data_IF_323997475425
#
_entry.id   IF_323997475425
#
_cell.length_a   1.000
_cell.length_b   1.000
_cell.length_c   1.000
_cell.angle_alpha   90.00
_cell.angle_beta   90.00
_cell.angle_gamma   90.00
#
_symmetry.space_group_name_H-M   'P 1'
#
loop_
_entity.id
_entity.type
_entity.pdbx_description
1 polymer ?
#
# COMPACT_ATOMS: atom_id res chain seq x y z
N UNK A 1 25.75 11.67 -9.61
CA UNK A 1 24.42 12.25 -8.38
C UNK A 1 23.94 13.33 -8.80
N UNK A 2 24.57 14.17 -9.60
CA UNK A 2 23.72 15.66 -10.51
C UNK A 2 22.20 15.29 -10.96
N UNK A 3 22.52 14.43 -11.86
CA UNK A 3 21.72 13.53 -12.58
C UNK A 3 20.40 13.20 -12.08
N UNK A 4 20.25 12.23 -11.09
CA UNK A 4 19.38 11.75 -9.58
C UNK A 4 18.99 12.93 -8.95
N UNK A 5 19.81 14.33 -8.75
CA UNK A 5 19.51 14.98 -7.97
C UNK A 5 17.88 15.84 -8.91
N UNK A 6 18.20 16.19 -10.04
CA UNK A 6 17.68 16.88 -11.08
C UNK A 6 16.18 16.49 -11.58
N UNK A 7 16.71 14.86 -10.97
CA UNK A 7 15.36 13.88 -11.69
C UNK A 7 14.52 14.52 -10.67
N UNK A 8 14.71 13.96 -9.27
CA UNK A 8 14.11 14.34 -8.32
C UNK A 8 13.30 15.99 -7.80
N UNK A 9 14.02 16.23 -8.29
CA UNK A 9 13.93 18.08 -7.94
C UNK A 9 12.60 17.89 -8.96
N UNK A 10 12.52 17.85 -10.08
CA UNK A 10 11.86 17.89 -10.96
C UNK A 10 10.30 16.79 -10.92
N UNK A 11 10.64 15.57 -10.80
CA UNK A 11 9.60 15.15 -10.55
C UNK A 11 8.61 15.38 -8.80
N UNK A 12 9.53 16.32 -8.01
CA UNK A 12 8.71 16.88 -6.72
C UNK A 12 8.15 17.84 -7.48
N UNK A 13 8.66 19.06 -8.37
CA UNK A 13 8.10 20.22 -8.55
C UNK A 13 6.85 19.72 -9.67
N UNK A 14 6.94 18.79 -10.59
CA UNK A 14 5.59 18.51 -11.05
C UNK A 14 4.39 18.15 -9.92
N UNK A 15 4.88 17.00 -8.77
CA UNK A 15 3.76 16.71 -7.88
C UNK A 15 3.42 17.83 -7.38
N UNK A 16 4.21 18.95 -6.76
CA UNK A 16 3.65 20.13 -6.00
C UNK A 16 2.71 20.73 -7.02
N UNK A 17 2.82 21.06 -8.25
CA UNK A 17 2.19 21.93 -9.32
C UNK A 17 0.61 20.46 -9.44
N UNK A 18 1.05 19.56 -9.36
CA UNK A 18 -0.61 18.63 -9.86
C UNK A 18 -1.19 18.51 -7.98
N UNK A 19 -0.41 18.97 -7.00
CA UNK A 19 -0.85 19.07 -6.05
C UNK A 19 -1.91 20.17 -5.60
N UNK A 20 -1.74 21.44 -5.89
CA UNK A 20 -2.31 22.82 -6.10
C UNK A 20 -3.15 22.70 -6.98
N UNK A 21 -3.21 22.50 -8.17
CA UNK A 21 -3.78 22.74 -9.17
C UNK A 21 -4.83 21.45 -10.02
N UNK A 22 -4.89 20.09 -9.59
CA UNK A 22 -5.37 18.89 -10.26
C UNK A 22 -4.95 17.64 -8.86
N UNK A 23 -5.93 17.83 -8.15
CA UNK A 23 -5.53 16.82 -6.73
C UNK A 23 -5.81 15.49 -7.30
N UNK A 24 -6.98 15.14 -8.21
CA UNK A 24 -7.11 14.08 -9.21
C UNK A 24 -5.64 13.12 -9.11
N UNK A 25 -5.39 13.97 -10.35
CA UNK A 25 -3.81 13.59 -10.79
C UNK A 25 -2.75 13.50 -9.87
N UNK A 26 -2.83 14.53 -9.16
CA UNK A 26 -1.56 14.33 -8.26
C UNK A 26 -2.03 12.86 -7.57
N UNK A 27 -3.01 12.24 -6.61
CA UNK A 27 -3.20 11.45 -6.47
C UNK A 27 -2.69 9.92 -7.30
N UNK A 28 -3.09 10.04 -8.50
CA UNK A 28 -2.56 8.75 -10.01
C UNK A 28 -0.82 8.84 -10.13
N UNK A 29 -0.49 10.41 -9.81
CA UNK A 29 0.84 10.53 -10.05
C UNK A 29 1.94 9.95 -8.72
N UNK A 30 1.27 10.34 -7.59
CA UNK A 30 2.21 9.49 -6.28
C UNK A 30 2.08 8.35 -6.76
N UNK A 31 1.18 7.12 -6.84
CA UNK A 31 1.08 6.11 -7.17
C UNK A 31 2.04 5.58 -8.11
N UNK A 32 2.40 6.56 -9.58
CA UNK A 32 3.38 6.40 -10.71
C UNK A 32 4.79 6.26 -10.00
N UNK A 33 4.79 7.01 -9.26
CA UNK A 33 6.53 7.43 -8.79
C UNK A 33 6.35 6.25 -7.66
N UNK A 34 6.15 5.73 -7.02
CA UNK A 34 6.21 4.31 -5.99
C UNK A 34 5.97 3.43 -7.28
N UNK A 35 5.30 3.19 -8.22
CA UNK A 35 5.85 2.32 -9.03
C UNK A 35 6.94 2.20 -10.09
N UNK A 36 7.30 3.38 -10.35
CA UNK A 36 7.97 3.83 -11.69
C UNK A 36 9.76 4.27 -10.91
N UNK A 37 9.73 5.06 -9.87
CA UNK A 37 10.91 5.70 -9.34
C UNK A 37 11.87 5.05 -9.41
N UNK A 38 11.81 2.93 -9.05
CA UNK A 38 13.00 2.61 -8.77
C UNK A 38 13.85 1.58 -10.47
N UNK A 39 12.74 2.06 -11.24
CA UNK A 39 13.08 1.72 -12.86
C UNK A 39 13.79 2.39 -13.43
N UNK A 40 13.11 3.97 -12.66
CA UNK A 40 14.30 5.39 -13.34
C UNK A 40 15.29 5.06 -12.65
N UNK A 41 16.05 4.96 -11.76
CA UNK A 41 16.74 4.43 -10.76
C UNK A 41 17.83 3.80 -11.57
N UNK A 42 17.59 2.73 -12.01
CA UNK A 42 18.30 1.61 -12.41
C UNK A 42 18.64 1.96 -13.94
N UNK A 43 18.04 2.28 -14.39
CA UNK A 43 18.09 3.10 -15.66
C UNK A 43 19.62 4.15 -15.95
N UNK A 44 19.19 5.14 -15.08
CA UNK A 44 20.09 6.01 -14.24
C UNK A 44 21.59 5.11 -14.22
N UNK A 45 21.32 4.15 -13.79
CA UNK A 45 21.98 3.74 -12.49
C UNK A 45 23.12 2.71 -13.62
N UNK A 46 22.66 2.34 -14.59
CA UNK A 46 23.07 1.39 -15.41
C UNK A 46 24.21 2.14 -16.56
N UNK A 47 23.56 3.97 -16.60
CA UNK A 47 24.35 4.99 -17.79
C UNK A 47 25.72 5.49 -17.01
N UNK A 48 25.22 5.78 -15.79
CA UNK A 48 25.96 6.66 -14.91
C UNK A 48 26.68 6.01 -13.66
N UNK A 49 26.52 4.63 -13.49
CA UNK A 49 27.41 3.69 -12.65
C UNK A 49 26.26 3.93 -11.26
N UNK A 50 26.30 2.66 -10.55
CA UNK A 50 25.67 2.28 -9.76
C UNK A 50 26.37 3.15 -7.91
N UNK A 51 24.88 3.99 -7.57
CA UNK A 51 24.88 4.69 -6.44
C UNK A 51 24.20 3.67 -5.66
N UNK A 52 25.19 3.69 -4.25
CA UNK A 52 24.34 2.94 -3.32
C UNK A 52 22.80 3.47 -2.64
N UNK A 53 23.34 5.05 -2.86
CA UNK A 53 22.10 6.27 -2.21
C UNK A 53 21.93 6.69 -3.14
N UNK A 54 20.98 6.70 -4.12
CA UNK A 54 20.26 7.03 -5.23
C UNK A 54 19.01 8.17 -4.67
N UNK A 55 19.52 9.52 -4.34
CA UNK A 55 18.42 10.79 -4.81
C UNK A 55 17.02 10.26 -5.24
N UNK A 56 16.98 9.89 -6.31
CA UNK A 56 15.65 9.47 -7.09
C UNK A 56 14.93 8.66 -6.38
N UNK A 57 15.03 7.64 -5.41
CA UNK A 57 14.17 7.43 -4.67
C UNK A 57 13.38 8.03 -3.43
N UNK A 58 14.15 9.29 -3.49
CA UNK A 58 13.27 10.25 -2.49
C UNK A 58 12.34 11.25 -2.74
N UNK A 59 12.35 10.59 -4.49
CA UNK A 59 11.14 11.75 -5.62
C UNK A 59 9.46 10.75 -4.35
N UNK A 60 9.56 9.76 -4.50
CA UNK A 60 7.81 9.28 -4.33
C UNK A 60 7.63 9.39 -2.78
N UNK A 61 8.88 9.28 -1.65
CA UNK A 61 8.77 10.38 -0.66
C UNK A 61 8.06 11.40 -0.23
N UNK A 62 8.92 12.19 -1.12
CA UNK A 62 9.06 14.05 -1.25
C UNK A 62 7.37 13.83 -1.87
N UNK A 63 7.42 13.43 -2.78
CA UNK A 63 5.66 14.12 -3.82
C UNK A 63 5.19 13.78 -2.35
N UNK A 64 4.93 12.17 -1.88
CA UNK A 64 3.77 11.82 -0.77
C UNK A 64 3.74 12.53 0.40
N UNK A 65 4.71 13.37 0.85
CA UNK A 65 4.78 14.33 1.68
C UNK A 65 4.12 15.71 1.31
N UNK A 66 4.19 15.89 0.56
CA UNK A 66 3.19 17.41 0.27
C UNK A 66 1.77 16.83 0.47
N UNK A 67 1.02 15.59 1.41
CA UNK A 67 -0.36 15.26 1.79
C UNK A 67 0.06 15.87 2.51
N UNK A 68 1.16 16.03 3.67
CA UNK A 68 1.54 16.80 5.33
C UNK A 68 0.86 18.20 4.76
N UNK A 69 0.54 18.80 3.61
CA UNK A 69 -0.07 20.39 3.61
C UNK A 69 -1.65 20.29 4.32
N UNK A 70 -2.10 18.93 4.18
CA UNK A 70 -3.41 18.49 4.48
C UNK A 70 -4.01 18.64 5.88
N UNK A 71 -2.90 18.15 6.70
CA UNK A 71 -3.27 18.64 8.23
C UNK A 71 -3.10 19.87 8.57
N UNK A 72 -2.83 20.96 7.94
CA UNK A 72 -3.01 22.58 8.21
C UNK A 72 -4.07 22.65 8.12
N UNK A 73 -4.81 21.83 7.33
CA UNK A 73 -6.55 23.06 6.79
C UNK A 73 -7.45 21.51 6.78
N UNK A 74 -7.82 21.40 8.10
CA UNK A 74 -8.96 20.22 8.28
C UNK A 74 -10.24 20.54 7.93
N UNK A 75 -11.29 19.95 7.50
CA UNK A 75 -12.57 20.60 7.04
C UNK A 75 -13.10 20.33 7.98
N UNK A 76 -14.42 21.48 8.41
CA UNK A 76 -15.10 21.22 10.06
C UNK A 76 -15.76 20.08 9.10
N UNK A 77 -16.28 19.08 8.49
CA UNK A 77 -16.25 17.75 8.34
C UNK A 77 -15.60 16.65 9.05
N UNK A 78 -14.41 16.70 9.51
CA UNK A 78 -13.65 16.12 9.91
C UNK A 78 -13.42 15.91 10.99
N UNK A 79 -13.94 15.22 11.89
CA UNK A 79 -14.00 15.70 13.60
C UNK A 79 -12.98 15.07 14.34
N UNK A 80 -12.70 15.49 15.77
CA UNK A 80 -11.56 15.30 16.13
C UNK A 80 -11.25 13.72 16.63
N UNK A 81 -12.54 13.01 16.85
CA UNK A 81 -12.49 11.65 16.80
C UNK A 81 -12.10 10.96 15.70
N UNK A 82 -11.98 11.55 14.33
CA UNK A 82 -11.94 10.61 13.49
C UNK A 82 -10.38 11.12 13.29
N UNK A 83 -9.86 11.58 13.92
CA UNK A 83 -8.43 11.78 13.91
C UNK A 83 -7.23 11.39 14.89
N UNK A 84 -7.72 11.15 15.73
CA UNK A 84 -7.56 10.42 17.29
C UNK A 84 -7.09 9.29 16.76
N UNK A 85 -7.54 8.29 15.94
CA UNK A 85 -6.93 7.10 15.81
C UNK A 85 -5.53 7.44 14.77
N UNK A 86 -5.32 8.25 13.75
CA UNK A 86 -4.37 8.92 13.02
C UNK A 86 -3.33 9.33 14.02
N UNK A 87 -3.22 10.06 14.84
CA UNK A 87 -2.58 11.26 15.73
C UNK A 87 -2.28 10.03 16.49
N UNK A 88 -2.83 8.89 17.01
CA UNK A 88 -1.94 7.90 17.68
C UNK A 88 -0.99 7.06 16.96
N UNK A 89 -1.42 6.45 16.15
CA UNK A 89 -0.26 6.33 15.10
C UNK A 89 0.99 6.82 14.32
N UNK A 90 0.49 8.77 14.01
CA UNK A 90 1.75 9.61 13.86
C UNK A 90 2.31 9.80 15.21
N UNK A 91 1.98 9.87 16.51
CA UNK A 91 2.66 9.65 17.53
C UNK A 91 3.69 9.28 17.82
N UNK A 92 3.44 8.05 17.71
CA UNK A 92 4.44 6.51 17.85
C UNK A 92 5.28 6.64 16.98
N UNK A 93 4.95 7.20 15.78
CA UNK A 93 6.19 7.27 14.43
C UNK A 93 7.35 8.19 14.85
N UNK A 94 6.59 9.43 15.42
CA UNK A 94 7.56 10.87 15.99
C UNK A 94 8.20 10.27 17.23
N UNK A 95 7.79 9.88 18.08
CA UNK A 95 8.17 8.94 19.23
C UNK A 95 9.60 8.57 18.83
N UNK A 96 9.20 8.00 17.92
CA UNK A 96 10.66 6.72 17.76
C UNK A 96 11.55 6.93 16.99
N UNK A 97 10.76 8.51 16.17
CA UNK A 97 12.21 8.88 15.15
C UNK A 97 13.41 9.62 16.50
N UNK A 98 12.87 10.30 17.30
CA UNK A 98 13.15 11.02 18.49
C UNK A 98 14.34 10.28 18.72
N UNK A 99 13.73 9.01 19.40
CA UNK A 99 14.46 7.91 19.66
C UNK A 99 15.74 7.45 18.60
N UNK A 100 15.78 7.26 17.97
CA UNK A 100 16.40 7.07 17.02
C UNK A 100 17.22 7.81 16.33
N UNK A 101 17.20 8.89 16.51
CA UNK A 101 17.99 10.67 16.47
C UNK A 101 18.80 10.52 17.23
N UNK A 102 18.49 10.04 18.42
CA UNK A 102 19.50 10.21 19.40
C UNK A 102 20.18 9.44 19.77
N UNK A 103 19.78 7.68 19.42
CA UNK A 103 20.67 6.64 19.41
C UNK A 103 21.29 5.70 18.63
N UNK A 104 21.12 6.54 17.36
CA UNK A 104 21.51 5.95 16.33
C UNK A 104 22.05 7.04 15.21
N UNK A 105 22.34 6.56 13.22
CA UNK A 105 22.03 7.95 12.83
C UNK A 105 21.24 8.53 12.51
N UNK A 106 21.31 10.24 12.29
CA UNK A 106 20.35 10.85 11.82
C UNK A 106 19.99 11.01 10.50
N UNK A 107 20.54 10.49 9.65
CA UNK A 107 20.20 10.30 8.05
C UNK A 107 19.12 8.60 7.91
N UNK A 108 19.44 7.75 8.80
CA UNK A 108 19.31 6.26 8.82
C UNK A 108 17.43 6.54 9.37
N UNK A 109 17.80 7.12 10.42
CA UNK A 109 16.39 7.67 10.72
C UNK A 109 15.83 8.59 10.24
N UNK A 110 16.15 9.22 9.49
CA UNK A 110 15.43 10.67 8.79
C UNK A 110 14.77 9.34 7.92
N UNK A 111 15.42 8.50 6.90
CA UNK A 111 14.89 7.80 5.60
C UNK A 111 13.97 6.68 6.15
N UNK A 112 13.99 6.23 7.68
CA UNK A 112 12.96 5.38 8.35
C UNK A 112 11.67 6.23 8.73
N UNK A 113 11.72 7.40 8.78
CA UNK A 113 10.44 8.59 9.16
C UNK A 113 9.72 8.66 7.99
N UNK A 114 10.64 8.49 6.67
CA UNK A 114 9.72 8.87 6.01
C UNK A 114 9.30 7.27 5.39
N UNK A 115 9.82 6.24 5.57
CA UNK A 115 9.23 5.20 5.18
C UNK A 115 8.13 4.99 6.16
N UNK A 116 7.81 5.40 7.38
CA UNK A 116 6.80 5.15 8.17
C UNK A 116 5.66 6.31 8.56
N UNK A 117 6.27 7.85 7.94
CA UNK A 117 4.75 8.82 8.30
C UNK A 117 4.67 9.19 6.92
N UNK A 118 5.05 8.96 5.89
CA UNK A 118 4.58 9.45 4.11
C UNK A 118 3.00 8.31 4.29
N UNK A 119 2.90 7.24 4.04
CA UNK A 119 2.19 5.75 4.24
C UNK A 119 0.89 6.87 4.95
N UNK A 120 0.93 6.73 6.36
CA UNK A 120 -0.14 7.73 7.07
C UNK A 120 -0.45 8.92 6.81
N UNK A 121 0.39 9.92 6.34
CA UNK A 121 -0.45 11.18 5.89
C UNK A 121 -1.17 10.81 4.65
N UNK A 122 -0.35 10.51 4.04
CA UNK A 122 -1.28 9.89 2.59
C UNK A 122 -2.77 9.34 2.82
N UNK A 123 -2.57 8.11 3.61
CA UNK A 123 -4.01 8.13 4.09
C UNK A 123 -5.25 8.73 4.97
N UNK A 124 -4.42 9.83 5.48
CA UNK A 124 -5.04 10.97 6.68
C UNK A 124 -5.74 12.16 4.91
N UNK A 125 -4.88 12.65 3.97
CA UNK A 125 -4.99 13.34 3.08
C UNK A 125 -6.27 12.87 2.07
N UNK A 126 -6.34 11.44 1.70
CA UNK A 126 -7.49 10.36 1.53
C UNK A 126 -8.84 10.78 1.64
N UNK A 127 -8.35 10.24 3.68
CA UNK A 127 -10.03 10.61 4.21
C UNK A 127 -10.39 11.62 4.32
N UNK A 128 -9.43 13.05 4.82
CA UNK A 128 -9.69 13.98 4.90
C UNK A 128 -11.08 14.80 3.88
N UNK A 129 -10.30 13.98 2.32
CA UNK A 129 -11.19 14.30 1.36
C UNK A 129 -12.69 13.90 0.74
N UNK A 130 -12.65 12.66 2.10
CA UNK A 130 -13.71 11.90 1.62
C UNK A 130 -15.41 12.44 0.75
N UNK A 131 -15.39 13.70 0.68
CA UNK A 131 -16.52 14.38 -0.06
C UNK A 131 -16.49 13.77 -1.90
N UNK A 132 -15.24 13.78 -2.13
CA UNK A 132 -14.68 13.54 -3.00
C UNK A 132 -14.21 12.38 -2.98
N UNK A 133 -14.73 11.45 -2.38
CA UNK A 133 -14.59 9.71 -2.57
C UNK A 133 -14.66 8.79 -4.42
N UNK A 134 -15.36 9.77 -4.54
CA UNK A 134 -16.71 8.76 -5.84
C UNK A 134 -15.56 9.30 -7.20
N UNK A 135 -14.83 10.29 -7.22
CA UNK A 135 -13.84 10.72 -8.37
C UNK A 135 -12.57 10.19 -7.38
N UNK A 136 -12.08 9.94 -6.99
CA UNK A 136 -10.78 9.67 -5.63
C UNK A 136 -10.80 8.42 -6.26
N UNK A 137 -12.10 7.42 -5.61
CA UNK A 137 -12.11 5.62 -6.31
C UNK A 137 -11.79 5.12 -7.80
N UNK A 138 -12.24 6.66 -8.57
CA UNK A 138 -12.22 5.84 -10.34
C UNK A 138 -10.46 6.38 -10.79
N UNK A 139 -10.23 7.37 -9.69
CA UNK A 139 -8.26 7.32 -10.27
C UNK A 139 -7.74 6.33 -9.36
N UNK A 140 -7.86 6.12 -8.34
CA UNK A 140 -7.34 4.60 -8.52
C UNK A 140 -7.66 3.49 -8.66
N UNK A 141 -8.19 3.43 -8.97
CA UNK A 141 -9.04 2.12 -9.89
C UNK A 141 -8.42 1.83 -11.10
N UNK A 142 -8.40 3.17 -12.13
CA UNK A 142 -7.84 3.24 -13.15
C UNK A 142 -6.20 3.24 -12.76
N UNK A 143 -5.78 4.00 -12.38
CA UNK A 143 -4.17 3.99 -11.59
C UNK A 143 -4.34 2.34 -11.48
N UNK A 144 -4.54 1.73 -10.92
CA UNK A 144 -3.95 0.18 -10.25
C UNK A 144 -4.57 -0.45 -11.22
N UNK A 145 -5.42 -0.45 -12.47
CA UNK A 145 -5.65 -1.30 -13.31
C UNK A 145 -4.78 -0.91 -14.69
N UNK A 146 -4.21 0.30 -14.90
CA UNK A 146 -2.83 0.46 -15.65
C UNK A 146 -1.49 0.46 -15.37
N UNK A 147 -1.33 -0.03 -14.02
CA UNK A 147 -0.26 -0.57 -12.87
C UNK A 147 0.04 -2.28 -13.20
N UNK A 148 -0.71 -2.52 -13.22
CA UNK A 148 -1.19 -4.28 -13.59
C UNK A 148 -0.55 -4.36 -15.31
N UNK A 149 -1.12 -3.90 -15.89
CA UNK A 149 -0.74 -4.05 -17.41
C UNK A 149 0.36 -3.61 -17.33
N UNK A 150 0.84 -2.20 -16.94
CA UNK A 150 2.37 -1.80 -17.25
C UNK A 150 3.16 -2.86 -16.29
N UNK A 151 3.10 -2.93 -15.21
CA UNK A 151 4.39 -3.80 -14.45
C UNK A 151 3.98 -5.54 -14.41
N UNK A 152 3.07 -5.60 -15.16
CA UNK A 152 2.86 -7.36 -15.10
C UNK A 152 3.59 -7.24 -16.52
N UNK A 153 3.38 -6.59 -17.68
CA UNK A 153 3.75 -7.02 -18.93
C UNK A 153 5.52 -6.73 -18.69
N UNK A 154 5.63 -5.42 -18.39
CA UNK A 154 7.19 -5.60 -18.22
C UNK A 154 7.48 -6.65 -16.83
N UNK A 155 7.46 -7.45 -15.95
CA UNK A 155 7.84 -8.38 -15.31
C UNK A 155 7.57 -9.57 -16.22
N UNK A 156 7.35 -9.62 -17.41
CA UNK A 156 7.10 -10.93 -18.12
C UNK A 156 8.71 -10.76 -19.34
N UNK A 157 8.85 -8.92 -19.35
CA UNK A 157 9.62 -9.33 -19.94
C UNK A 157 10.94 -9.55 -19.63
N UNK A 158 11.15 -8.76 -18.12
CA UNK A 158 12.45 -8.97 -16.98
C UNK A 158 12.48 -10.38 -17.00
N UNK A 159 11.53 -11.53 -16.60
CA UNK A 159 11.98 -12.63 -16.53
C UNK A 159 12.66 -12.97 -17.76
N UNK A 160 11.80 -13.05 -19.10
CA UNK A 160 11.96 -13.52 -20.41
C UNK A 160 13.60 -13.50 -20.87
N UNK A 161 14.07 -11.97 -20.57
CA UNK A 161 14.91 -11.23 -21.95
C UNK A 161 16.25 -10.55 -20.70
N UNK A 162 15.87 -10.53 -19.24
CA UNK A 162 16.56 -10.01 -18.27
C UNK A 162 17.50 -8.75 -18.75
N UNK A 163 17.15 -7.97 -18.99
CA UNK A 163 17.26 -6.37 -19.46
C UNK A 163 18.27 -6.14 -18.59
N UNK A 164 19.32 -5.62 -19.44
CA UNK A 164 21.08 -5.36 -18.90
C UNK A 164 21.09 -4.65 -17.92
N UNK A 165 19.68 -3.30 -17.48
CA UNK A 165 19.54 -2.30 -16.36
C UNK A 165 19.16 -3.33 -15.34
N UNK A 166 18.45 -4.37 -15.33
CA UNK A 166 18.16 -5.14 -13.92
C UNK A 166 19.14 -5.78 -13.56
N UNK A 167 19.71 -6.45 -14.49
CA UNK A 167 21.02 -7.53 -14.30
C UNK A 167 22.28 -6.96 -13.82
N UNK A 168 22.54 -5.43 -14.21
CA UNK A 168 23.54 -4.54 -13.67
C UNK A 168 22.82 -4.52 -12.19
N UNK A 169 21.53 -4.00 -11.91
CA UNK A 169 21.18 -3.46 -10.46
C UNK A 169 20.90 -5.19 -9.43
N UNK A 170 20.96 -6.03 -9.71
CA UNK A 170 21.07 -7.33 -9.78
C UNK A 170 22.37 -7.69 -8.95
N UNK A 171 22.93 -7.57 -9.86
CA UNK A 171 24.91 -7.98 -9.32
C UNK A 171 25.80 -6.82 -8.56
N UNK A 172 25.19 -4.92 -9.31
CA UNK A 172 25.35 -3.86 -8.16
C UNK A 172 24.95 -4.03 -6.44
N UNK A 173 23.25 -4.19 -6.11
CA UNK A 173 22.41 -4.41 -5.11
C UNK A 173 22.64 -5.40 -3.71
N UNK A 174 24.15 -6.29 -4.42
CA UNK A 174 24.21 -7.57 -3.61
C UNK A 174 22.87 -8.31 -3.17
N UNK A 175 21.63 -8.11 -3.69
CA UNK A 175 20.70 -8.92 -3.40
C UNK A 175 20.40 -10.40 -3.73
N UNK A 176 21.52 -11.26 -2.72
CA UNK A 176 20.77 -12.62 -3.53
C UNK A 176 19.70 -13.72 -3.50
N UNK A 177 19.02 -13.10 -2.70
CA UNK A 177 17.60 -12.91 -2.70
C UNK A 177 16.42 -13.11 -4.08
N UNK A 178 17.03 -11.99 -4.96
CA UNK A 178 16.20 -11.73 -6.45
C UNK A 178 16.37 -13.19 -7.04
N UNK A 179 17.09 -13.96 -7.06
CA UNK A 179 17.55 -15.12 -8.44
C UNK A 179 19.26 -15.01 -8.57
N UNK A 180 18.75 -15.44 -10.23
CA UNK A 180 20.48 -15.39 -10.76
C UNK A 180 20.04 -14.10 -11.96
N UNK A 181 20.86 -12.77 -12.44
CA UNK A 181 20.73 -12.16 -13.39
C UNK A 181 21.16 -12.62 -14.79
N UNK A 182 20.05 -13.83 -15.21
CA UNK A 182 19.77 -14.17 -16.30
C UNK A 182 18.61 -14.41 -16.70
N UNK A 183 18.11 -15.40 -18.19
CA UNK A 183 16.71 -15.23 -18.26
C UNK A 183 16.25 -16.59 -17.82
N UNK A 184 15.03 -16.77 -16.98
CA UNK A 184 14.56 -17.36 -17.02
C UNK A 184 14.83 -17.59 -15.06
N UNK A 185 15.94 -17.02 -14.73
CA UNK A 185 15.98 -17.21 -13.37
C UNK A 185 16.50 -15.92 -12.78
N UNK A 186 15.18 -15.29 -12.90
CA UNK A 186 15.02 -13.70 -12.01
C UNK A 186 13.80 -14.25 -11.19
N UNK A 187 13.69 -13.81 -10.47
CA UNK A 187 12.50 -13.75 -9.35
C UNK A 187 12.00 -12.15 -9.43
N UNK A 188 11.18 -12.30 -10.39
CA UNK A 188 10.20 -10.79 -11.22
C UNK A 188 10.24 -9.76 -9.93
N UNK A 189 10.78 -8.74 -9.92
CA UNK A 189 10.40 -7.17 -9.56
C UNK A 189 10.28 -6.02 -10.16
N UNK A 190 9.65 -6.76 -11.62
CA UNK A 190 9.20 -5.57 -12.66
C UNK A 190 10.17 -4.44 -12.52
N UNK A 191 9.47 -3.10 -12.24
CA UNK A 191 9.57 -1.41 -12.09
C UNK A 191 9.78 -1.40 -10.38
N UNK A 192 9.99 -2.68 -9.86
CA UNK A 192 10.52 -1.97 -8.44
C UNK A 192 11.76 -2.26 -7.65
N UNK A 193 11.78 -2.19 -6.51
CA UNK A 193 12.94 -2.25 -5.95
C UNK A 193 13.90 -3.91 -5.91
N UNK A 194 12.16 -4.45 -5.25
CA UNK A 194 12.67 -5.77 -5.23
C UNK A 194 11.21 -6.87 -5.26
N UNK A 195 11.53 -8.10 -5.39
CA UNK A 195 10.10 -8.86 -5.86
C UNK A 195 8.69 -8.97 -4.52
N UNK A 196 9.16 -8.67 -3.73
CA UNK A 196 7.84 -8.40 -2.12
C UNK A 196 7.56 -7.22 -2.41
N UNK A 197 7.93 -6.23 -2.60
CA UNK A 197 7.36 -4.77 -2.95
C UNK A 197 6.29 -4.93 -3.91
N UNK A 198 6.81 -5.36 -5.32
CA UNK A 198 6.62 -5.50 -6.74
C UNK A 198 5.05 -7.06 -6.22
N UNK A 199 5.52 -8.01 -5.53
CA UNK A 199 4.22 -9.15 -5.16
C UNK A 199 2.79 -8.40 -4.33
N UNK A 200 3.43 -7.43 -3.75
CA UNK A 200 2.56 -6.40 -2.55
C UNK A 200 1.43 -5.43 -3.19
N UNK A 201 2.08 -4.94 -4.14
CA UNK A 201 1.22 -4.34 -5.12
C UNK A 201 0.53 -4.52 -6.44
N UNK A 202 0.97 -5.62 -6.57
CA UNK A 202 0.24 -7.00 -7.89
C UNK A 202 -0.99 -7.42 -6.99
N UNK A 203 -0.66 -8.30 -6.09
CA UNK A 203 -2.16 -8.49 -5.77
C UNK A 203 -2.75 -7.34 -4.98
N UNK A 204 -2.01 -6.75 -4.91
CA UNK A 204 -3.46 -5.20 -4.67
C UNK A 204 -4.26 -4.90 -5.78
N UNK A 205 -3.43 -4.63 -6.98
CA UNK A 205 -4.02 -4.22 -8.65
C UNK A 205 -5.03 -5.92 -8.97
N UNK A 206 -4.57 -6.64 -8.69
CA UNK A 206 -5.43 -7.70 -9.20
C UNK A 206 -6.69 -7.82 -8.55
N UNK A 207 -6.42 -7.79 -7.40
CA UNK A 207 -8.11 -7.62 -6.40
C UNK A 207 -8.46 -6.59 -6.72
N UNK A 208 -7.72 -5.64 -7.24
CA UNK A 208 -8.82 -4.50 -7.39
C UNK A 208 -9.70 -4.32 -8.72
N UNK A 209 -8.80 -5.01 -10.34
CA UNK A 209 -9.66 -5.95 -11.32
C UNK A 209 -10.78 -6.22 -11.24
N UNK A 210 -11.28 -6.98 -10.20
CA UNK A 210 -12.34 -7.43 -9.78
C UNK A 210 -13.72 -6.42 -9.93
N UNK A 211 -13.26 -5.32 -9.18
CA UNK A 211 -13.79 -3.98 -9.22
C UNK A 211 -13.93 -3.05 -10.67
N UNK A 212 -12.94 -3.17 -11.50
CA UNK A 212 -13.06 -2.64 -12.55
C UNK A 212 -14.11 -3.16 -13.64
N UNK A 213 -14.69 -2.78 -14.78
CA UNK A 213 -15.17 -2.84 -15.96
C UNK A 213 -14.76 -2.64 -17.42
N UNK A 214 -14.51 -3.53 -18.85
CA UNK A 214 -14.00 -3.21 -19.28
C UNK A 214 -13.38 -4.41 -20.61
N UNK A 215 -12.94 -4.51 -21.46
CA UNK A 215 -12.09 -5.53 -21.76
C UNK A 215 -10.57 -5.65 -21.49
N UNK A 216 -9.88 -4.31 -20.83
CA UNK A 216 -8.99 -4.20 -20.44
C UNK A 216 -8.26 -4.52 -19.10
N UNK A 217 -9.50 -5.08 -18.62
CA UNK A 217 -9.28 -5.87 -17.60
C UNK A 217 -8.70 -7.23 -17.91
N UNK A 218 -8.76 -7.85 -18.73
CA UNK A 218 -8.40 -9.54 -19.09
C UNK A 218 -7.30 -8.58 -20.23
N UNK A 219 -6.81 -7.57 -20.69
CA UNK A 219 -5.64 -7.65 -21.08
C UNK A 219 -4.61 -7.35 -19.90
N UNK A 220 -5.12 -6.55 -19.14
CA UNK A 220 -4.08 -6.37 -17.81
C UNK A 220 -3.59 -7.90 -16.87
N UNK A 221 -5.21 -8.43 -16.63
CA UNK A 221 -5.13 -9.72 -15.97
C UNK A 221 -3.87 -10.81 -15.99
N UNK A 222 -3.90 -11.32 -17.64
CA UNK A 222 -2.86 -11.91 -18.21
C UNK A 222 -1.49 -12.01 -17.45
N UNK A 223 -0.38 -10.90 -18.00
CA UNK A 223 0.33 -10.69 -17.90
C UNK A 223 0.64 -9.73 -16.15
N UNK A 224 -0.34 -9.95 -15.64
CA UNK A 224 -0.69 -9.28 -14.08
C UNK A 224 -0.40 -10.78 -13.72
N UNK A 225 -0.98 -11.68 -13.47
CA UNK A 225 -0.95 -12.99 -12.88
C UNK A 225 0.19 -14.00 -12.85
N UNK A 226 0.66 -13.81 -14.31
CA UNK A 226 2.32 -14.53 -14.85
C UNK A 226 3.11 -13.90 -13.93
N UNK A 227 3.25 -12.62 -13.87
CA UNK A 227 4.39 -11.86 -13.60
C UNK A 227 4.29 -11.73 -11.80
N UNK A 228 3.22 -12.00 -11.32
CA UNK A 228 2.95 -12.14 -9.96
C UNK A 228 3.15 -14.02 -9.59
N UNK A 229 3.12 -14.84 -10.15
CA UNK A 229 3.49 -16.16 -10.23
C UNK A 229 5.13 -15.79 -9.88
N UNK A 230 5.43 -15.33 -11.30
CA UNK A 230 7.42 -15.30 -11.55
C UNK A 230 7.65 -14.59 -10.20
N UNK A 231 7.19 -13.87 -9.58
CA UNK A 231 7.62 -13.13 -8.62
C UNK A 231 8.04 -13.91 -7.20
N UNK A 232 7.71 -15.45 -7.22
CA UNK A 232 7.71 -15.91 -6.42
C UNK A 232 7.54 -15.80 -5.22
N UNK A 233 6.77 -15.11 -4.50
CA UNK A 233 6.65 -14.44 -2.98
C UNK A 233 5.53 -15.27 -2.35
N UNK A 234 6.13 -16.24 -1.72
CA UNK A 234 4.55 -17.06 -0.94
C UNK A 234 3.69 -16.09 -0.48
N UNK A 235 4.71 -15.00 0.33
CA UNK A 235 3.87 -14.25 1.40
C UNK A 235 2.39 -13.42 0.98
N UNK A 236 2.64 -12.85 0.27
CA UNK A 236 2.04 -12.35 -1.16
C UNK A 236 1.06 -12.85 -1.62
N UNK A 237 0.84 -14.39 -2.30
CA UNK A 237 0.05 -15.27 -3.24
C UNK A 237 -0.87 -15.47 -1.72
N UNK A 238 -0.58 -15.44 -0.62
CA UNK A 238 -1.01 -16.46 0.62
C UNK A 238 -2.46 -14.93 1.09
N UNK A 239 -1.58 -13.64 0.93
CA UNK A 239 -2.05 -12.08 1.17
C UNK A 239 -3.09 -12.05 -0.02
N UNK A 240 -2.81 -12.21 -1.24
CA UNK A 240 -3.96 -12.13 -2.33
C UNK A 240 -5.15 -13.16 -2.25
N UNK A 241 -4.64 -14.55 -1.88
CA UNK A 241 -5.97 -15.38 -1.68
C UNK A 241 -6.85 -14.93 -0.34
N UNK A 242 -5.87 -14.36 0.95
CA UNK A 242 -6.78 -14.07 2.37
C UNK A 242 -7.69 -12.79 1.77
N UNK A 243 -7.03 -12.09 0.86
CA UNK A 243 -7.65 -10.10 0.30
C UNK A 243 -9.30 -10.85 -0.42
N UNK A 244 -9.16 -12.30 -1.34
CA UNK A 244 -9.98 -12.28 -1.72
C UNK A 244 -11.07 -13.04 -1.25
N UNK A 245 -10.64 -13.88 -0.20
CA UNK A 245 -11.76 -14.62 0.93
C UNK A 245 -12.42 -13.56 1.66
N UNK A 246 -11.58 -12.38 2.30
CA UNK A 246 -12.41 -11.37 2.88
C UNK A 246 -13.42 -10.47 2.10
N UNK A 247 -12.58 -10.37 0.54
CA UNK A 247 -13.58 -9.74 -0.43
C UNK A 247 -14.75 -10.56 -0.39
N UNK A 248 -15.00 -11.68 -0.81
CA UNK A 248 -16.02 -12.56 -0.74
C UNK A 248 -16.91 -12.34 0.21
N UNK A 249 -16.48 -12.28 1.52
CA UNK A 249 -17.35 -12.13 2.49
C UNK A 249 -18.40 -10.94 2.76
N UNK A 250 -17.63 -9.93 2.18
CA UNK A 250 -18.62 -8.85 2.42
C UNK A 250 -19.35 -8.23 0.89
N UNK A 251 -19.03 -9.09 0.01
CA UNK A 251 -20.48 -9.27 -1.35
C UNK A 251 -21.39 -9.79 -1.29
N UNK A 252 -22.35 -9.09 -1.82
CA UNK A 252 -23.83 -10.08 -1.92
C UNK A 252 -23.18 -11.98 -2.83
N UNK A 253 -24.15 -12.59 -2.61
CA UNK A 253 -24.15 -13.88 -3.16
C UNK A 253 -23.87 -13.80 -4.75
N UNK A 254 -24.74 -13.25 -5.65
CA UNK A 254 -24.75 -12.81 -6.89
C UNK A 254 -23.42 -12.41 -7.59
N UNK A 255 -22.61 -11.36 -7.07
CA UNK A 255 -21.03 -10.81 -7.05
C UNK A 255 -20.55 -11.67 -6.78
N UNK A 256 -20.58 -12.95 -5.43
CA UNK A 256 -19.89 -13.70 -5.10
C UNK A 256 -19.44 -15.25 -6.53
N UNK A 257 -20.66 -15.35 -6.82
CA UNK A 257 -21.16 -16.43 -8.23
C UNK A 257 -20.44 -15.29 -9.32
N UNK A 258 -20.02 -14.04 -10.02
CA UNK A 258 -19.35 -13.70 -10.44
C UNK A 258 -18.20 -13.64 -10.27
N UNK A 259 -17.65 -13.33 -9.10
CA UNK A 259 -16.57 -13.76 -8.80
C UNK A 259 -15.92 -14.77 -9.00
N UNK A 260 -16.18 -16.01 -8.61
CA UNK A 260 -16.08 -17.80 -9.06
C UNK A 260 -15.61 -17.27 -10.90
N UNK A 261 -17.33 -17.36 -11.30
CA UNK A 261 -16.50 -17.43 -12.70
C UNK A 261 -16.04 -16.68 -13.13
N UNK A 262 -15.05 -15.08 -12.51
CA UNK A 262 -14.35 -14.76 -13.64
C UNK A 262 -12.99 -15.31 -12.62
N UNK A 263 -13.07 -16.01 -11.67
CA UNK A 263 -11.48 -16.80 -11.18
C UNK A 263 -11.16 -17.61 -11.95
N UNK A 264 -12.85 -18.69 -12.33
CA UNK A 264 -12.38 -19.83 -13.51
C UNK A 264 -11.99 -19.39 -14.90
N UNK A 265 -12.50 -18.39 -15.26
CA UNK A 265 -11.92 -17.32 -16.68
C UNK A 265 -10.51 -17.40 -16.29
N UNK A 266 -10.05 -17.05 -15.51
CA UNK A 266 -8.86 -16.58 -15.25
C UNK A 266 -7.99 -17.91 -15.18
N UNK A 267 -8.59 -18.48 -14.31
CA UNK A 267 -8.04 -20.05 -14.51
C UNK A 267 -7.27 -20.74 -16.06
N UNK A 268 -8.65 -20.61 -16.77
CA UNK A 268 -8.20 -20.86 -18.02
C UNK A 268 -7.24 -20.38 -18.90
N UNK A 269 -7.09 -18.71 -18.22
CA UNK A 269 -6.23 -18.15 -19.25
C UNK A 269 -4.85 -18.02 -19.05
N UNK A 270 -4.96 -18.20 -17.73
CA UNK A 270 -3.45 -18.16 -16.40
C UNK A 270 -2.44 -19.63 -16.88
N UNK A 271 -3.47 -20.70 -16.38
CA UNK A 271 -2.73 -22.01 -15.80
C UNK A 271 -2.18 -22.72 -17.55
N UNK A 272 -2.67 -22.93 -18.55
CA UNK A 272 -1.74 -22.62 -19.55
C UNK A 272 -0.84 -22.15 -19.88
N UNK A 273 -0.47 -20.40 -19.67
CA UNK A 273 0.59 -19.95 -19.92
C UNK A 273 1.21 -20.33 -18.78
N UNK A 274 0.84 -20.51 -16.94
CA UNK A 274 1.95 -20.88 -16.43
C UNK A 274 2.80 -22.09 -16.70
N UNK A 275 1.51 -23.08 -17.06
CA UNK A 275 2.53 -24.39 -18.01
C UNK A 275 3.51 -24.68 -18.97
N UNK A 276 3.73 -23.62 -19.66
CA UNK A 276 4.14 -23.41 -20.71
C UNK A 276 5.64 -23.38 -20.19
N UNK A 277 6.90 -24.30 -21.09
CA UNK A 277 7.98 -24.69 -20.56
C UNK A 277 8.62 -23.47 -20.33
N UNK A 278 9.09 -22.28 -20.32
CA UNK A 278 9.92 -21.27 -19.61
C UNK A 278 9.38 -21.14 -18.42
N UNK A 279 8.07 -21.25 -18.44
CA UNK A 279 7.65 -20.51 -16.95
C UNK A 279 6.92 -21.95 -15.76
N UNK A 280 6.78 -23.06 -16.51
CA UNK A 280 6.36 -24.10 -15.63
C UNK A 280 7.05 -24.64 -14.60
N UNK A 281 8.51 -25.10 -15.21
CA UNK A 281 9.57 -25.39 -13.85
C UNK A 281 9.58 -24.63 -12.71
N UNK A 282 10.02 -23.11 -12.63
CA UNK A 282 10.48 -22.65 -11.39
C UNK A 282 8.79 -21.83 -11.28
N UNK A 283 7.67 -21.79 -11.78
CA UNK A 283 6.48 -22.15 -10.40
C UNK A 283 6.13 -23.54 -10.15
N UNK A 284 6.04 -24.38 -10.55
CA UNK A 284 5.95 -25.51 -10.08
C UNK A 284 6.71 -26.13 -8.72
N UNK A 285 8.54 -26.04 -9.24
CA UNK A 285 9.13 -25.73 -7.94
C UNK A 285 8.71 -24.84 -6.24
N UNK A 286 8.32 -23.89 -6.88
CA UNK A 286 7.60 -22.96 -5.80
C UNK A 286 6.76 -23.47 -4.91
N UNK A 287 5.59 -24.02 -5.81
CA UNK A 287 4.18 -24.59 -5.02
C UNK A 287 4.34 -25.70 -4.77
N UNK A 288 5.40 -26.48 -5.08
CA UNK A 288 5.84 -28.01 -4.41
C UNK A 288 6.19 -27.68 -2.74
N UNK A 289 7.32 -25.74 -2.75
CA UNK A 289 7.42 -26.25 -1.52
C UNK A 289 6.63 -25.33 -0.19
N UNK A 290 5.33 -25.35 -1.12
CA UNK A 290 3.91 -24.94 0.01
C UNK A 290 3.30 -26.04 0.41
N UNK A 291 3.59 -27.40 0.02
CA UNK A 291 2.94 -28.43 0.59
C UNK A 291 3.92 -29.29 1.95
N UNK A 292 5.26 -28.53 1.74
CA UNK A 292 6.10 -29.22 2.51
C UNK A 292 6.43 -28.03 3.42
N UNK A 293 5.37 -27.75 4.10
CA UNK A 293 5.56 -27.02 5.60
C UNK A 293 6.16 -27.28 6.47
N UNK A 294 6.39 -27.99 7.14
CA UNK A 294 6.29 -29.14 8.25
C UNK A 294 7.81 -29.53 8.31
N UNK A 295 8.58 -29.03 7.22
CA UNK A 295 10.07 -29.01 7.50
C UNK A 295 10.76 -27.85 6.68
N UNK A 296 9.89 -26.64 7.28
CA UNK A 296 10.28 -25.31 6.42
C UNK A 296 11.35 -24.37 7.53
N UNK A 297 12.68 -24.05 7.89
CA UNK A 297 13.57 -23.24 8.71
C UNK A 297 13.33 -21.94 8.40
N UNK A 298 12.37 -21.94 7.30
CA UNK A 298 11.78 -20.16 7.91
C UNK A 298 10.55 -20.10 9.42
N UNK A 299 9.79 -20.98 9.34
CA UNK A 299 8.83 -21.25 10.43
C UNK A 299 9.33 -21.33 12.21
N UNK A 300 10.46 -22.33 12.06
CA UNK A 300 11.23 -22.83 13.60
C UNK A 300 12.12 -21.54 13.86
N UNK A 301 12.70 -20.65 12.37
CA UNK A 301 13.71 -19.51 12.92
C UNK A 301 12.98 -18.32 13.48
N UNK A 302 11.42 -17.51 12.69
CA UNK A 302 10.83 -17.45 13.31
C UNK A 302 9.81 -17.08 14.98
N UNK A 303 10.09 -18.75 15.07
CA UNK A 303 9.10 -18.79 16.61
C UNK A 303 10.65 -18.47 17.65
N UNK A 304 11.98 -19.41 17.39
CA UNK A 304 13.03 -18.42 17.70
C UNK A 304 13.01 -17.21 18.25
N UNK A 305 13.42 -16.45 17.14
CA UNK A 305 13.33 -14.87 16.72
C UNK A 305 11.58 -14.06 17.77
N UNK A 306 11.15 -14.70 17.98
CA UNK A 306 9.89 -14.37 18.64
C UNK A 306 10.44 -14.49 20.04
N UNK A 307 10.92 -15.65 20.75
CA UNK A 307 11.55 -16.25 22.39
C UNK A 307 12.61 -15.68 22.56
N UNK A 308 13.23 -14.72 21.35
CA UNK A 308 14.25 -13.81 21.80
C UNK A 308 13.88 -12.60 21.82
N UNK A 309 13.26 -11.98 20.95
CA UNK A 309 12.44 -10.21 21.13
C UNK A 309 11.91 -10.26 21.90
N UNK A 310 10.80 -11.09 22.43
CA UNK A 310 9.78 -11.29 22.98
C UNK A 310 10.71 -10.60 24.74
N UNK A 311 11.88 -11.39 24.82
CA UNK A 311 12.86 -11.42 26.05
C UNK A 311 13.59 -9.98 25.75
N UNK A 312 14.32 -9.22 24.89
CA UNK A 312 14.82 -7.97 24.79
C UNK A 312 13.53 -7.35 24.50
N UNK A 313 12.49 -7.05 24.28
CA UNK A 313 11.34 -6.13 24.38
C UNK A 313 10.85 -5.46 25.39
N UNK A 314 10.99 -6.58 26.26
CA UNK A 314 10.75 -6.41 28.18
C UNK A 314 11.91 -5.96 28.55
N UNK A 315 12.44 -5.24 28.48
CA UNK A 315 13.87 -5.52 28.88
C UNK A 315 14.04 -3.77 28.35
N UNK A 316 13.85 -3.57 27.18
CA UNK A 316 13.88 -2.20 26.33
C UNK A 316 12.89 -1.43 25.69
N UNK A 317 11.90 -0.92 27.01
CA UNK A 317 10.27 0.00 26.77
C UNK A 317 10.76 0.80 25.82
N UNK A 318 11.65 1.55 25.91
CA UNK A 318 11.98 2.83 24.83
C UNK A 318 11.88 2.74 23.35
N UNK A 319 12.18 1.10 23.20
CA UNK A 319 12.11 0.75 21.50
C UNK A 319 13.95 0.93 21.12
N UNK A 320 14.19 0.67 20.52
CA UNK A 320 15.48 0.77 19.51
C UNK A 320 15.33 2.34 18.80
N UNK A 321 14.37 2.67 18.38
CA UNK A 321 14.32 3.80 17.54
C UNK A 321 14.27 3.77 15.85
N UNK A 322 14.00 4.67 15.46
CA UNK A 322 14.07 4.54 13.80
C UNK A 322 15.34 4.30 13.44
N UNK A 323 15.35 3.61 12.03
CA UNK A 323 16.75 3.91 10.96
C UNK A 323 17.65 2.73 11.99
N UNK A 324 17.16 1.44 13.01
CA UNK A 324 17.88 0.05 13.38
C UNK A 324 17.53 -0.66 12.41
N UNK A 325 16.69 -0.64 11.68
CA UNK A 325 15.70 -1.77 11.17
C UNK A 325 15.66 -1.65 9.79
N UNK A 326 15.93 -3.13 8.79
CA UNK A 326 15.16 -3.31 7.74
C UNK A 326 16.26 -1.86 6.23
N UNK A 327 15.61 -1.50 5.29
CA UNK A 327 16.80 -0.91 4.63
C UNK A 327 17.46 0.73 4.92
N UNK A 328 17.02 1.18 6.10
CA UNK A 328 17.52 2.72 6.69
C UNK A 328 18.96 2.36 7.11
N UNK A 329 19.14 0.77 7.73
CA UNK A 329 20.65 0.70 8.45
C UNK A 329 21.72 0.69 7.25
N UNK A 330 21.46 0.40 6.18
CA UNK A 330 22.32 0.66 5.16
C UNK A 330 22.84 2.46 5.16
N UNK A 331 22.50 3.19 5.34
CA UNK A 331 22.81 4.38 5.66
C UNK A 331 23.56 4.81 6.78
N UNK A 332 23.66 4.00 7.71
CA UNK A 332 24.50 4.16 8.71
C UNK A 332 26.14 2.74 8.73
N UNK A 333 25.61 1.55 7.91
CA UNK A 333 26.56 1.05 7.62
C UNK A 333 27.23 0.27 6.52
N UNK A 334 27.78 2.45 5.76
CA UNK A 334 28.60 2.36 4.72
C UNK A 334 28.01 1.08 3.61
N UNK A 335 26.43 1.21 3.25
CA UNK A 335 26.04 0.71 2.25
C UNK A 335 25.38 -0.46 2.36
N UNK A 336 26.04 -1.31 3.53
CA UNK A 336 25.77 -3.23 4.08
C UNK A 336 24.46 -2.91 4.73
N UNK A 337 23.59 -4.16 4.66
CA UNK A 337 22.38 -4.44 5.87
C UNK A 337 23.08 -4.69 6.92
N UNK A 338 22.97 -3.64 8.16
CA UNK A 338 23.04 -3.74 9.47
C UNK A 338 22.52 -5.34 10.39
N UNK A 339 22.97 -5.67 11.75
CA UNK A 339 22.45 -6.77 11.98
C UNK A 339 21.14 -7.38 11.93
N UNK A 340 20.16 -6.19 11.97
CA UNK A 340 18.70 -5.71 12.45
C UNK A 340 18.27 -5.99 10.56
N UNK A 341 19.25 -6.00 9.63
CA UNK A 341 18.06 -5.51 7.98
C UNK A 341 17.14 -6.39 7.73
N UNK A 342 17.61 -7.89 8.35
CA UNK A 342 16.42 -8.91 8.04
C UNK A 342 15.09 -8.89 9.09
N UNK A 343 14.15 -7.91 9.26
CA UNK A 343 12.89 -8.57 10.17
C UNK A 343 12.09 -9.13 9.81
N UNK A 344 11.93 -10.05 9.97
CA UNK A 344 11.06 -11.36 9.23
C UNK A 344 9.48 -11.19 10.10
N UNK A 345 8.84 -10.26 10.72
CA UNK A 345 8.02 -10.19 11.55
C UNK A 345 7.48 -8.66 11.89
N UNK A 346 6.12 -8.11 11.06
CA UNK A 346 5.79 -6.72 11.26
C UNK A 346 5.48 -6.29 12.58
N UNK A 347 4.54 -6.95 13.30
CA UNK A 347 4.43 -6.70 15.23
C UNK A 347 5.95 -6.51 15.46
N UNK A 348 7.00 -7.59 15.48
CA UNK A 348 7.96 -7.46 16.06
C UNK A 348 9.17 -5.94 15.76
N UNK A 349 8.69 -6.05 14.08
CA UNK A 349 9.24 -4.72 13.81
C UNK A 349 8.61 -3.26 14.38
N UNK A 350 7.35 -3.09 14.56
CA UNK A 350 6.53 -2.36 15.81
C UNK A 350 7.29 -1.59 17.02
N UNK A 351 7.24 -3.55 17.44
CA UNK A 351 7.48 -3.01 19.18
C UNK A 351 9.12 -2.74 19.40
N UNK A 352 9.99 -3.38 18.19
CA UNK A 352 11.35 -2.82 18.57
C UNK A 352 11.70 -1.68 18.02
N UNK A 353 10.86 -1.35 16.71
CA UNK A 353 11.54 0.18 16.11
C UNK A 353 10.41 1.52 17.13
N UNK A 354 9.76 1.20 17.38
CA UNK A 354 8.96 1.80 18.08
C UNK A 354 8.66 2.08 19.81
N UNK A 355 9.87 0.65 20.35
CA UNK A 355 9.04 0.52 21.60
C UNK A 355 7.49 0.06 22.31
N UNK A 356 7.21 0.18 23.21
CA UNK A 356 5.86 -0.20 24.29
C UNK A 356 5.35 1.63 24.00
N UNK A 357 6.53 2.59 24.38
CA UNK A 357 5.50 3.70 24.59
C UNK A 357 4.88 4.18 23.12
N UNK A 358 5.72 3.90 21.76
CA UNK A 358 5.42 4.52 20.67
C UNK A 358 4.54 3.34 19.77
N UNK A 359 4.53 1.65 20.08
CA UNK A 359 4.33 1.02 19.66
C UNK A 359 3.22 0.48 19.70
N UNK A 360 2.35 1.10 21.51
CA UNK A 360 1.30 0.41 21.71
C UNK A 360 0.11 1.77 20.87
N UNK A 361 0.51 2.87 20.98
CA UNK A 361 -0.39 4.07 20.24
C UNK A 361 -0.57 3.36 18.70
N UNK A 362 0.40 3.26 18.36
CA UNK A 362 0.09 3.33 16.97
C UNK A 362 -0.59 1.82 16.62
N UNK A 363 -0.21 0.75 17.04
CA UNK A 363 -1.32 -0.68 17.09
C UNK A 363 -2.77 -0.30 17.43
N UNK A 364 -2.60 0.30 18.63
CA UNK A 364 -4.06 1.11 18.96
C UNK A 364 -5.11 1.99 17.68
N UNK A 365 -4.19 2.69 17.79
CA UNK A 365 -4.51 3.64 16.39
C UNK A 365 -5.08 2.87 15.34
N UNK A 366 -4.37 2.39 14.59
CA UNK A 366 -4.16 1.42 13.79
C UNK A 366 -5.27 0.27 14.18
N UNK A 367 -5.61 -1.04 14.94
CA UNK A 367 -6.85 -1.48 15.59
C UNK A 367 -7.97 -0.24 15.13
N UNK A 368 -8.28 0.46 15.88
CA UNK A 368 -9.57 1.31 16.03
C UNK A 368 -9.67 1.76 14.62
N UNK A 369 -9.01 2.21 13.70
CA UNK A 369 -9.20 2.51 11.94
C UNK A 369 -9.73 1.33 11.64
N UNK A 370 -9.51 -0.23 11.74
CA UNK A 370 -10.04 -1.26 11.36
C UNK A 370 -11.28 -1.23 11.58
N UNK A 371 -11.73 -1.23 12.61
CA UNK A 371 -12.74 -1.86 13.69
C UNK A 371 -13.93 -0.86 13.29
N UNK A 372 -13.49 0.78 13.18
CA UNK A 372 -14.54 1.99 12.28
C UNK A 372 -14.73 1.21 10.58
N UNK A 373 -13.58 0.79 10.17
CA UNK A 373 -13.50 0.53 8.63
C UNK A 373 -14.77 -0.32 8.73
N UNK A 374 -14.71 -1.31 9.21
CA UNK A 374 -15.99 -2.52 9.45
C UNK A 374 -17.14 -2.22 9.84
N UNK A 375 -17.63 -0.92 10.93
CA UNK A 375 -18.70 -0.62 11.14
C UNK A 375 -19.15 0.15 9.99
N UNK A 376 -18.60 0.88 9.34
CA UNK A 376 -19.16 1.90 8.19
C UNK A 376 -19.95 1.93 7.55
N UNK A 377 -19.94 1.21 6.72
CA UNK A 377 -20.71 0.31 5.24
C UNK A 377 -21.73 -0.85 5.29
N UNK A 378 -22.67 -0.90 4.99
CA UNK A 378 -23.53 -1.86 4.75
C UNK A 378 -23.15 -2.31 3.22
N UNK A 379 -23.12 -4.10 3.77
CA UNK A 379 -22.35 -5.24 2.45
C UNK A 379 -22.83 -4.62 1.16
N UNK A 380 -22.06 -4.63 0.46
CA UNK A 380 -21.91 -4.70 -1.28
C UNK A 380 -23.14 -3.86 -1.95
N UNK A 381 -22.37 -2.15 -1.28
CA UNK A 381 -22.43 -0.95 -1.73
C UNK A 381 -21.96 -0.87 -3.08
N UNK A 382 -20.60 -0.88 -2.78
CA UNK A 382 -19.70 -0.29 -3.62
C UNK A 382 -18.48 -1.30 -3.39
N UNK A 383 -18.35 -2.32 -4.86
CA UNK A 383 -17.48 -3.22 -4.79
C UNK A 383 -15.76 -2.92 -4.68
N UNK A 384 -15.78 -1.64 -5.07
CA UNK A 384 -14.21 -0.92 -4.78
C UNK A 384 -14.09 -0.75 -2.86
N UNK A 385 -14.90 -0.18 -2.66
CA UNK A 385 -15.23 -0.11 -1.02
C UNK A 385 -14.66 -1.92 -0.25
N UNK A 386 -15.77 -2.28 -0.92
CA UNK A 386 -15.20 -3.67 0.34
C UNK A 386 -13.68 -4.05 -0.30
N UNK A 387 -12.97 -4.38 -1.79
CA UNK A 387 -11.76 -4.77 -2.24
C UNK A 387 -10.74 -3.74 -1.27
N UNK A 388 -11.15 -2.61 -0.52
CA UNK A 388 -10.16 -1.48 -0.04
C UNK A 388 -10.11 -2.10 1.39
N UNK A 389 -11.51 -2.51 1.82
CA UNK A 389 -11.78 -3.06 3.06
C UNK A 389 -10.56 -4.25 3.17
N UNK A 390 -10.90 -5.00 2.50
CA UNK A 390 -10.18 -6.56 2.52
C UNK A 390 -8.74 -6.08 2.41
N UNK A 391 -8.65 -5.48 1.38
CA UNK A 391 -6.80 -4.89 1.61
C UNK A 391 -6.30 -4.48 2.37
N UNK A 392 -6.84 -3.99 3.31
CA UNK A 392 -6.83 -3.22 4.60
C UNK A 392 -6.70 -4.16 5.59
N UNK A 393 -7.47 -5.01 5.95
CA UNK A 393 -7.40 -6.30 6.59
C UNK A 393 -6.65 -7.15 6.50
N UNK A 394 -6.50 -7.58 5.30
CA UNK A 394 -5.59 -8.58 4.69
C UNK A 394 -3.68 -7.61 5.42
N UNK A 395 -3.39 -6.26 5.12
CA UNK A 395 -2.44 -5.78 5.45
C UNK A 395 -2.26 -6.21 6.83
N UNK A 396 -3.36 -5.93 7.59
CA UNK A 396 -3.10 -6.30 9.19
C UNK A 396 -2.80 -7.33 9.40
N UNK A 397 -3.27 -8.65 9.11
CA UNK A 397 -3.12 -9.76 9.44
C UNK A 397 -1.51 -10.02 8.90
N UNK A 398 -1.18 -9.41 7.41
CA UNK A 398 0.49 -9.73 7.20
C UNK A 398 1.03 -9.43 8.24
N UNK A 399 0.63 -8.55 8.98
CA UNK A 399 1.92 -7.59 9.84
C UNK A 399 2.41 -8.74 11.09
N UNK A 400 2.19 -9.85 11.15
CA UNK A 400 2.36 -10.98 11.69
C UNK A 400 3.65 -11.78 10.83
N UNK A 401 3.56 -11.45 9.54
CA UNK A 401 4.62 -12.15 8.61
C UNK A 401 5.86 -11.16 8.25
N UNK A 402 5.38 -9.87 8.22
CA UNK A 402 6.02 -8.70 7.66
C UNK A 402 5.82 -7.05 7.98
N UNK A 403 6.52 -6.29 7.93
CA UNK A 403 5.95 -4.62 8.23
C UNK A 403 5.41 -4.47 6.94
N UNK A 404 3.93 -4.73 6.67
CA UNK A 404 3.14 -4.43 5.22
C UNK A 404 2.67 -2.56 5.64
N UNK A 405 2.62 -2.28 6.93
CA UNK A 405 2.67 -0.83 6.82
C UNK A 405 3.53 0.38 6.58
N UNK A 406 4.87 -0.06 5.98
CA UNK A 406 5.67 0.86 5.45
C UNK A 406 6.31 0.84 4.37
N UNK A 407 6.89 1.97 3.91
CA UNK A 407 6.90 2.43 2.16
C UNK A 407 6.63 1.78 1.40
N UNK A 408 6.05 1.13 0.26
CA UNK A 408 4.96 1.16 -0.89
C UNK A 408 3.82 0.12 -0.10
N UNK A 409 4.09 -0.56 0.27
CA UNK A 409 3.56 -1.53 1.33
C UNK A 409 2.34 -1.09 2.47
N UNK A 410 3.37 -0.01 3.00
CA UNK A 410 2.88 1.23 4.07
C UNK A 410 1.39 2.05 2.56
N UNK A 411 1.90 2.43 1.57
CA UNK A 411 1.38 3.45 0.48
C UNK A 411 -0.23 2.41 0.52
N UNK A 412 0.17 0.92 -0.05
CA UNK A 412 -1.10 0.09 -0.21
C UNK A 412 -2.00 0.50 0.92
N UNK A 413 -1.74 -0.51 2.69
CA UNK A 413 -2.05 -0.75 3.36
C UNK A 413 -3.14 0.49 3.63
N UNK A 414 -2.27 1.64 4.06
CA UNK A 414 -2.57 3.00 4.57
C UNK A 414 -3.76 3.80 3.76
N UNK A 415 -3.39 3.60 2.30
CA UNK A 415 -4.23 4.18 1.46
C UNK A 415 -5.78 3.62 1.10
N UNK A 416 -5.66 2.08 1.28
CA UNK A 416 -6.85 1.52 0.58
C UNK A 416 -7.95 1.52 2.46
N UNK A 417 -7.49 1.12 3.62
CA UNK A 417 -8.06 1.43 5.12
C UNK A 417 -8.37 2.91 4.64
N UNK A 418 -7.67 4.32 4.33
CA UNK A 418 -8.17 5.19 3.95
C UNK A 418 -9.56 5.71 3.38
N UNK A 419 -9.35 5.26 2.27
CA UNK A 419 -10.38 4.85 0.88
C UNK A 419 -11.77 4.10 1.93
N UNK A 420 -11.52 3.24 2.46
CA UNK A 420 -12.56 2.04 2.64
C UNK A 420 -13.30 2.92 3.87
N UNK A 421 -12.56 3.73 4.91
CA UNK A 421 -13.39 4.96 6.00
C UNK A 421 -13.92 5.72 4.85
N UNK A 422 -13.00 6.38 3.71
CA UNK A 422 -14.03 7.40 3.07
C UNK A 422 -15.05 7.49 2.63
N UNK A 423 -15.21 5.49 1.78
CA UNK A 423 -16.57 5.52 1.73
C UNK A 423 -17.45 5.39 2.22
N UNK A 424 -17.39 4.79 3.84
CA UNK A 424 -18.57 4.34 4.64
C UNK A 424 -19.16 6.02 5.71
N UNK A 425 -18.29 6.82 5.22
CA UNK A 425 -18.51 8.62 5.49
C UNK A 425 -19.11 9.03 4.49
N UNK A 426 -19.14 8.81 2.85
CA UNK A 426 -19.75 9.68 2.04
C UNK A 426 -20.53 8.65 2.06
N UNK A 427 -21.40 7.35 2.17
CA UNK A 427 -22.79 7.08 2.11
C UNK A 427 -22.69 6.92 2.90
N UNK A 428 -22.83 6.92 4.48
CA UNK A 428 -23.49 7.81 5.51
C UNK A 428 -23.82 8.95 5.36
N UNK A 429 -23.03 10.21 4.71
CA UNK A 429 -23.57 11.32 4.39
C UNK A 429 -24.86 11.51 3.45
N UNK A 430 -24.20 10.81 2.51
CA UNK A 430 -25.85 10.77 1.28
C UNK A 430 -26.74 10.18 1.89
N UNK A 431 -26.86 9.01 2.35
CA UNK A 431 -28.50 8.66 3.27
C UNK A 431 -28.89 9.92 4.19
N UNK A 432 -28.25 10.35 4.68
CA UNK A 432 -28.69 11.46 5.86
C UNK A 432 -29.22 12.63 4.92
N UNK A 433 -28.46 13.08 4.01
CA UNK A 433 -28.94 14.18 2.78
C UNK A 433 -30.28 13.59 2.58
N UNK A 434 -30.59 12.27 1.78
CA UNK A 434 -31.65 11.85 1.53
C UNK A 434 -33.06 11.46 2.12
N UNK A 435 -32.57 11.46 3.50
CA UNK A 435 -33.45 11.11 4.65
C UNK A 435 -34.13 12.79 4.65
N UNK A 436 -33.54 14.00 4.91
CA UNK A 436 -33.83 15.12 5.07
C UNK A 436 -34.57 15.32 3.78
N UNK A 437 -34.07 15.11 2.32
CA UNK A 437 -34.85 15.42 1.10
C UNK A 437 -35.96 14.67 1.05
N UNK A 438 -36.37 13.82 1.61
CA UNK A 438 -37.84 13.10 2.00
C UNK A 438 -38.84 13.23 2.31
N UNK A 439 -37.93 13.99 4.09
CA UNK A 439 -38.65 14.33 4.74
C UNK A 439 -39.06 15.68 4.49
N UNK A 440 -38.27 16.68 3.91
CA UNK A 440 -38.77 18.24 3.15
C UNK A 440 -39.95 17.81 2.43
N UNK A 441 -39.51 16.92 1.26
CA UNK A 441 -40.82 16.33 0.60
C UNK A 441 -42.20 16.15 1.03
N UNK A 442 -42.45 15.41 2.47
CA UNK A 442 -43.32 14.91 3.09
C UNK A 442 -43.84 16.41 3.96
N UNK A 443 -43.14 16.83 3.88
CA UNK A 443 -43.71 18.50 4.96
C UNK A 443 -43.98 19.33 3.70
N UNK A 444 -43.37 19.08 2.28
CA UNK A 444 -44.29 20.15 1.51
C UNK A 444 -45.68 19.14 0.38
N UNK A 445 -46.05 17.62 0.71
CA UNK A 445 -46.94 17.54 0.23
C UNK A 445 -48.17 17.70 1.56
N UNK A 446 -48.01 17.14 2.48
CA UNK A 446 -48.18 16.87 4.03
C UNK A 446 -49.04 18.64 4.13
N UNK A 447 -48.27 19.39 3.35
CA UNK A 447 -48.58 20.81 3.33
C UNK A 447 -50.18 21.45 3.44
N UNK A 448 -50.62 21.06 4.11
CA UNK A 448 -52.25 22.09 4.48
C UNK A 448 -52.20 23.10 3.59
N UNK A 449 -53.23 23.50 2.70
CA UNK A 449 -53.25 24.67 2.33
C UNK A 449 -53.40 26.13 3.79
N UNK A 450 -52.25 26.48 3.96
CA UNK A 450 -52.40 27.92 4.90
C UNK A 450 -52.50 28.69 3.52
N UNK A 451 -53.33 29.61 4.15
CA UNK A 451 -54.02 30.62 3.04
C UNK A 451 -52.80 32.09 3.62
N UNK A 452 -52.61 33.05 2.22
CA UNK A 452 -51.52 33.37 2.16
C UNK A 452 -52.07 34.53 2.88
N UNK A 453 -51.44 34.50 4.79
CA UNK A 453 -51.65 36.08 4.97
C UNK A 453 -50.57 36.09 6.22
N UNK A 454 -49.44 36.72 6.08
CA UNK A 454 -48.86 36.97 7.11
C UNK A 454 -47.37 36.97 6.92
N UNK A 455 -46.83 38.30 5.92
CA UNK A 455 -45.35 38.43 6.27
C UNK A 455 -45.29 39.44 7.40
N UNK A 456 -44.39 39.66 7.91
CA UNK A 456 -43.32 40.40 8.57
C UNK A 456 -42.55 41.28 7.73
N UNK A 457 -42.80 42.54 7.90
CA UNK A 457 -41.60 43.60 6.94
C UNK A 457 -40.15 43.36 8.01
N UNK A 458 -39.20 43.47 7.60
CA UNK A 458 -37.71 44.45 7.81
C UNK A 458 -37.40 43.53 9.14
N UNK A 459 -35.90 43.31 8.80
CA UNK A 459 -34.44 44.29 9.63
C UNK A 459 -33.80 43.67 9.01
N UNK A 460 -32.67 44.46 7.87
CA UNK A 460 -31.33 45.11 8.58
C UNK A 460 -30.35 44.44 8.44
#
# INVERSE_FOLDING_TARGET
>A
MIVSVLCALLLFFVGFYLYQKHPLSYISYTWWLWFLAPELRRLVDYKVGYQTTSPIILAPHLVTGLACLSLRRLPPTVTLSDMVPFGLCLLGVVYSFLVGAVTGSLPSATFALFNWLFPIVFGVHLFVNWRSYLPYRKVMLNTFLWSVLILGAYGVVQFMIAPPWDTYWMTSSKMGSIGSPAPLQIRVFSTMNSPGPFAGVMATGLLLLFSAKGTLVLAAAGPGYLSFLLSMVRASWAGWMLSLLTFATFMKVRFQFRLILTLLLLGILVVPLASMGPFSSTINSRVNSLSNVQSDSSFNARSTLYADFLSNALVNPMGAGLGKTGLATKLASGGELGELGILDSGVLDVLFSLGWLGGLPYLIGLVWLLIRSLSYLPRSVDLFADAARSIAITGVIQLIFSNTFIGVAGMTSWAFLAMSLSAGKYYQWQKKQRGVAMDSARILSDGRLYSPSVLPRSLS
#
